data_IF_143810362886
#
_entry.id   IF_143810362886
#
_cell.length_a   1.000
_cell.length_b   1.000
_cell.length_c   1.000
_cell.angle_alpha   90.00
_cell.angle_beta   90.00
_cell.angle_gamma   90.00
#
_symmetry.space_group_name_H-M   'P 1'
#
loop_
_entity.id
_entity.type
_entity.pdbx_description
1 polymer ?
#
# COMPACT_ATOMS: atom_id res chain seq x y z
N UNK A 1 5.81 -3.44 -21.53
CA UNK A 1 5.21 -4.05 -20.15
C UNK A 1 6.12 -3.16 -19.08
N UNK A 2 5.94 -1.79 -18.57
CA UNK A 2 6.43 -0.60 -17.60
C UNK A 2 6.75 -1.72 -16.35
N UNK A 3 7.73 -1.44 -15.81
CA UNK A 3 8.38 -1.69 -14.20
C UNK A 3 7.43 -1.60 -13.42
N UNK A 4 6.05 -0.62 -13.14
CA UNK A 4 5.28 -0.65 -12.25
C UNK A 4 4.56 -2.35 -12.33
N UNK A 5 4.19 -2.94 -13.56
CA UNK A 5 3.67 -4.44 -13.41
C UNK A 5 3.85 -5.06 -12.53
N UNK A 6 5.28 -5.42 -12.34
CA UNK A 6 6.35 -6.46 -12.13
C UNK A 6 6.13 -6.47 -10.41
N UNK A 7 6.31 -5.50 -9.87
CA UNK A 7 6.49 -5.30 -8.71
C UNK A 7 4.72 -5.38 -7.72
N UNK A 8 4.09 -5.11 -8.75
CA UNK A 8 2.78 -5.32 -8.39
C UNK A 8 2.29 -7.04 -8.29
N UNK A 9 2.74 -7.55 -9.34
CA UNK A 9 2.82 -9.10 -9.65
C UNK A 9 3.87 -9.88 -8.63
N UNK A 10 5.02 -9.33 -8.29
CA UNK A 10 5.85 -9.83 -6.86
C UNK A 10 4.95 -10.15 -5.96
N UNK A 11 4.38 -8.79 -5.54
CA UNK A 11 3.21 -8.94 -4.26
C UNK A 11 2.02 -10.04 -4.05
N UNK A 12 1.41 -9.56 -5.24
CA UNK A 12 0.58 -10.36 -5.24
C UNK A 12 0.79 -12.11 -5.25
N UNK A 13 1.44 -12.06 -5.37
CA UNK A 13 2.40 -13.65 -5.69
C UNK A 13 2.94 -14.05 -4.26
N UNK A 14 3.47 -13.19 -3.75
CA UNK A 14 3.62 -13.69 -2.24
C UNK A 14 3.36 -12.44 -0.85
N UNK A 15 2.15 -12.68 -1.22
CA UNK A 15 1.13 -11.18 -0.12
C UNK A 15 1.76 -11.47 1.39
N UNK A 16 1.90 -12.56 2.14
CA UNK A 16 2.21 -13.02 3.51
C UNK A 16 3.77 -12.59 3.54
N UNK A 17 4.66 -12.06 2.77
CA UNK A 17 6.10 -11.28 2.88
C UNK A 17 6.54 -10.41 2.38
N UNK A 18 5.44 -9.45 2.59
CA UNK A 18 5.82 -7.82 2.40
C UNK A 18 6.28 -7.33 3.17
N UNK A 19 7.55 -6.81 2.74
CA UNK A 19 8.43 -5.66 3.92
C UNK A 19 7.14 -4.64 3.68
N UNK A 20 6.79 -4.14 5.19
CA UNK A 20 6.32 -2.28 4.96
C UNK A 20 7.27 -1.26 4.17
N UNK A 21 8.18 -1.31 4.22
CA UNK A 21 8.83 -0.56 3.50
C UNK A 21 8.66 -1.16 2.05
N UNK A 22 8.13 -2.05 1.39
CA UNK A 22 8.09 -2.20 -0.05
C UNK A 22 6.60 -1.13 -0.43
N UNK A 23 5.66 -1.90 0.59
CA UNK A 23 4.10 -1.39 0.54
C UNK A 23 4.09 0.09 0.39
N UNK A 24 4.73 0.61 1.91
CA UNK A 24 5.37 1.91 1.49
C UNK A 24 5.54 2.80 0.12
N UNK A 25 6.50 2.35 -0.17
CA UNK A 25 7.42 2.80 -2.03
C UNK A 25 5.66 2.60 -2.95
N UNK A 26 4.77 1.54 -3.21
CA UNK A 26 4.27 1.31 -3.81
C UNK A 26 2.97 1.82 -3.15
N UNK A 27 2.46 2.41 -2.31
CA UNK A 27 1.50 3.32 -1.88
C UNK A 27 1.56 5.30 -2.12
N UNK A 28 3.05 5.29 -1.91
CA UNK A 28 3.34 6.99 -2.62
C UNK A 28 3.16 6.76 -3.70
N UNK A 29 4.36 5.95 -4.70
CA UNK A 29 4.30 6.10 -5.97
C UNK A 29 2.87 5.79 -6.83
N UNK A 30 1.32 5.79 -5.93
CA UNK A 30 -0.01 5.62 -6.35
C UNK A 30 -0.35 6.83 -6.16
N UNK A 31 0.51 8.12 -5.42
CA UNK A 31 0.06 9.29 -4.69
C UNK A 31 -0.94 8.98 -3.80
N UNK A 32 -0.57 8.18 -2.80
CA UNK A 32 -1.17 8.20 -1.11
C UNK A 32 -0.42 9.07 -0.59
N UNK A 33 -0.67 9.54 0.24
CA UNK A 33 -0.24 10.44 1.30
C UNK A 33 -0.46 9.34 2.48
N UNK A 34 0.75 9.50 3.04
CA UNK A 34 1.01 8.64 4.17
C UNK A 34 1.45 10.16 5.43
N UNK A 35 0.33 9.36 6.61
CA UNK A 35 0.87 10.29 8.07
C UNK A 35 0.87 8.96 8.75
N UNK A 36 2.41 9.62 9.78
CA UNK A 36 2.68 9.30 10.74
C UNK A 36 1.84 10.07 12.51
N UNK A 37 1.41 9.36 13.05
CA UNK A 37 1.39 9.94 14.64
C UNK A 37 2.60 10.69 15.19
N UNK A 38 2.26 11.27 15.74
CA UNK A 38 3.84 12.16 16.32
C UNK A 38 4.04 11.19 17.82
N UNK A 39 3.02 10.77 18.46
CA UNK A 39 3.10 9.72 19.52
C UNK A 39 3.93 8.41 19.56
N UNK A 40 4.88 8.28 18.87
CA UNK A 40 5.33 6.94 18.19
C UNK A 40 4.70 5.55 18.16
N UNK A 41 3.17 5.66 17.60
CA UNK A 41 2.30 4.85 17.21
C UNK A 41 2.66 4.16 16.18
N UNK A 42 2.86 2.96 16.10
CA UNK A 42 3.06 1.97 14.97
C UNK A 42 2.34 1.87 13.79
N UNK A 43 1.00 2.92 14.12
CA UNK A 43 0.31 3.20 12.49
C UNK A 43 0.40 4.11 11.78
N UNK A 44 0.34 3.64 10.62
CA UNK A 44 0.84 4.46 9.54
C UNK A 44 -0.98 4.65 8.55
N UNK A 45 -1.37 5.93 8.21
CA UNK A 45 -2.64 6.00 7.78
C UNK A 45 -2.31 6.38 6.22
N UNK A 46 -2.25 6.20 5.20
CA UNK A 46 -2.24 6.38 3.79
C UNK A 46 -3.54 7.06 3.34
N UNK A 47 -3.63 7.79 2.85
CA UNK A 47 -4.89 8.65 2.23
C UNK A 47 -4.54 9.30 0.78
N UNK A 48 -5.50 8.88 0.42
CA UNK A 48 -5.60 9.16 -1.68
C UNK A 48 -7.44 9.55 -1.28
N UNK A 49 -7.82 10.74 -1.63
CA UNK A 49 -9.12 11.24 -1.95
C UNK A 49 -10.13 10.49 -0.71
N UNK A 50 -11.20 9.92 -1.23
CA UNK A 50 -12.12 8.37 -0.53
C UNK A 50 -10.97 7.65 0.10
N UNK A 51 -10.35 7.07 -0.47
CA UNK A 51 -9.26 5.57 0.10
C UNK A 51 -8.60 5.89 1.23
N UNK A 52 -8.80 5.49 2.56
CA UNK A 52 -7.77 5.73 3.82
C UNK A 52 -7.72 4.14 3.98
N UNK A 53 -6.35 3.53 4.08
CA UNK A 53 -5.38 2.72 4.73
C UNK A 53 -5.02 2.72 6.17
N UNK A 54 -4.77 2.47 7.15
CA UNK A 54 -3.96 2.18 8.12
C UNK A 54 -3.52 0.74 7.88
N UNK A 55 -1.89 0.77 8.30
CA UNK A 55 -0.84 -0.29 8.24
C UNK A 55 0.00 0.37 9.17
N UNK A 56 0.06 -0.95 9.94
CA UNK A 56 0.95 -1.29 10.77
C UNK A 56 2.16 -1.32 10.72
N UNK A 57 3.63 -0.53 10.98
CA UNK A 57 5.01 -0.87 11.00
C UNK A 57 5.18 -1.77 11.64
N UNK A 58 5.67 -3.14 11.67
CA UNK A 58 6.31 -4.05 11.53
C UNK A 58 6.43 -4.67 9.97
N UNK A 59 7.66 -5.70 10.48
CA UNK A 59 7.86 -6.54 9.59
C UNK A 59 7.85 -8.17 10.02
N UNK A 60 7.35 -9.04 9.34
CA UNK A 60 6.84 -8.91 7.94
C UNK A 60 5.56 -8.43 8.18
N UNK A 61 4.75 -7.88 7.27
CA UNK A 61 3.34 -7.24 7.24
C UNK A 61 2.35 -8.63 6.99
N UNK A 62 1.23 -8.68 7.96
CA UNK A 62 0.02 -9.76 7.89
C UNK A 62 -0.37 -10.03 6.42
N UNK A 63 -0.87 -10.75 5.83
CA UNK A 63 -1.20 -10.70 3.90
C UNK A 63 -2.58 -9.74 4.06
N UNK A 64 -3.38 -9.61 4.49
CA UNK A 64 -4.73 -8.92 4.86
C UNK A 64 -4.33 -7.44 4.74
N UNK A 65 -3.05 -6.78 4.72
CA UNK A 65 -2.55 -5.21 4.77
C UNK A 65 -1.94 -5.39 3.74
N UNK A 66 -1.61 -6.20 2.80
CA UNK A 66 -1.16 -6.65 1.34
C UNK A 66 -2.11 -6.59 0.45
N UNK A 67 -3.10 -7.60 0.41
CA UNK A 67 -4.51 -7.43 0.49
C UNK A 67 -5.38 -6.29 -0.35
N UNK A 68 -5.59 -5.34 1.19
CA UNK A 68 -6.16 -4.34 1.00
C UNK A 68 -5.54 -3.07 0.48
N UNK A 69 -4.15 -2.97 0.27
CA UNK A 69 -3.54 -1.94 -0.24
C UNK A 69 -3.44 -2.28 -1.85
N UNK A 70 -3.36 -3.37 -1.94
CA UNK A 70 -3.94 -3.69 -3.71
C UNK A 70 -4.69 -3.49 -4.04
N UNK A 71 -6.27 -3.80 -3.63
CA UNK A 71 -7.46 -3.62 -3.78
C UNK A 71 -7.34 -2.25 -3.70
N UNK A 72 -7.08 -1.19 -2.74
CA UNK A 72 -7.32 0.09 -2.90
C UNK A 72 -6.47 0.82 -4.29
N UNK A 73 -5.20 0.17 -4.35
CA UNK A 73 -4.83 0.20 -5.87
C UNK A 73 -5.11 0.74 -7.46
N UNK A 74 -6.03 -0.69 -7.05
CA UNK A 74 -6.46 -1.59 -8.12
C UNK A 74 -7.89 -0.38 -8.38
N UNK A 75 -8.39 0.44 -7.08
CA UNK A 75 -9.39 1.02 -7.30
C UNK A 75 -9.61 2.34 -7.79
N UNK A 76 -8.11 3.16 -7.27
CA UNK A 76 -7.44 4.49 -7.78
C UNK A 76 -7.22 4.29 -8.84
N UNK A 77 -6.81 3.29 -9.65
CA UNK A 77 -6.33 2.56 -11.09
C UNK A 77 -7.96 3.13 -12.03
N UNK A 78 -8.84 2.63 -11.45
CA UNK A 78 -10.21 2.78 -12.23
C UNK A 78 -10.56 4.06 -11.88
N UNK A 79 -10.46 4.96 -10.87
CA UNK A 79 -10.98 6.11 -11.03
C UNK A 79 -9.92 6.76 -11.44
N UNK A 80 -8.73 6.89 -11.65
CA UNK A 80 -8.02 8.04 -12.92
C UNK A 80 -8.23 7.71 -14.15
N UNK A 81 -8.70 6.38 -14.61
CA UNK A 81 -8.79 5.75 -16.07
C UNK A 81 -10.59 6.31 -16.27
N UNK A 82 -10.95 7.05 -15.45
CA UNK A 82 -12.62 7.35 -15.52
C UNK A 82 -12.54 8.82 -15.53
#
# INVERSE_FOLDING_TARGET
MAGRDKQLERIKQQPANVRFATLDRLLQRYGFTVRQPRSGSSHYTYKRGRFTLTIPKHDPLREVYARKALKMIDEVRREEEA
#
